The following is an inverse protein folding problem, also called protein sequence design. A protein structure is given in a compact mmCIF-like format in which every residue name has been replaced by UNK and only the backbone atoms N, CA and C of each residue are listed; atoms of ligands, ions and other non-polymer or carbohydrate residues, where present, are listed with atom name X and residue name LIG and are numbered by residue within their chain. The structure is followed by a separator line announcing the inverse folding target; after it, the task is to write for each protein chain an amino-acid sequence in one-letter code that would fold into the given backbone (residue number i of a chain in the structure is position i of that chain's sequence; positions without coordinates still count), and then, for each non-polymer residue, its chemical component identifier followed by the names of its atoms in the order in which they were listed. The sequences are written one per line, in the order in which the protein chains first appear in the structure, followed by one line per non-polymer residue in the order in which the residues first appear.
data_IF_690518718150
#
_entry.id   IF_690518718150
#
_cell.length_a   1.000
_cell.length_b   1.000
_cell.length_c   1.000
_cell.angle_alpha   90.00
_cell.angle_beta   90.00
_cell.angle_gamma   90.00
#
_symmetry.space_group_name_H-M   'P 1'
#
loop_
_entity.id
_entity.type
_entity.pdbx_description
1 polymer ?
#
# COMPACT_ATOMS: atom_id res chain seq x y z
N UNK A 1 0.23 -8.41 -13.49
CA UNK A 1 0.05 -6.97 -14.32
C UNK A 1 1.56 -6.86 -14.82
N UNK A 2 1.67 -6.71 -16.09
CA UNK A 2 2.90 -5.95 -17.07
C UNK A 2 2.05 -5.14 -17.82
N UNK A 3 2.93 -4.28 -18.67
CA UNK A 3 2.65 -3.15 -19.78
C UNK A 3 1.78 -3.63 -20.62
N UNK A 4 1.02 -3.10 -21.19
CA UNK A 4 0.36 -3.28 -22.36
C UNK A 4 0.56 -3.02 -23.65
N UNK A 5 0.64 -3.49 -24.80
CA UNK A 5 1.62 -3.52 -26.18
C UNK A 5 1.05 -1.79 -26.57
N UNK A 6 -0.30 -1.53 -26.40
CA UNK A 6 -0.15 0.24 -26.66
C UNK A 6 0.20 1.11 -25.12
N UNK A 7 0.64 0.61 -24.18
CA UNK A 7 1.39 1.28 -22.97
C UNK A 7 0.45 2.69 -22.85
N UNK A 8 0.69 3.18 -21.84
CA UNK A 8 0.29 4.61 -21.40
C UNK A 8 -0.07 5.49 -22.44
N UNK A 9 -1.23 6.58 -22.27
CA UNK A 9 -1.08 7.90 -22.78
C UNK A 9 0.36 8.82 -23.39
N UNK A 10 0.35 9.38 -23.53
CA UNK A 10 1.44 10.45 -24.20
C UNK A 10 1.08 11.46 -23.06
N UNK A 11 0.47 11.73 -22.62
CA UNK A 11 0.21 12.70 -21.75
C UNK A 11 0.63 11.91 -20.39
N UNK A 12 0.02 11.22 -19.93
CA UNK A 12 0.28 9.98 -18.95
C UNK A 12 1.86 9.94 -18.81
N UNK A 13 3.04 9.33 -20.30
CA UNK A 13 4.63 9.55 -19.83
C UNK A 13 5.05 11.04 -20.02
N UNK A 14 4.42 11.96 -20.40
CA UNK A 14 5.17 13.03 -20.20
C UNK A 14 5.04 13.70 -18.58
N UNK A 15 3.30 13.19 -17.82
CA UNK A 15 3.68 13.69 -16.04
C UNK A 15 4.68 12.73 -15.95
N UNK A 16 4.78 11.42 -15.60
CA UNK A 16 5.81 10.41 -15.33
C UNK A 16 7.39 10.85 -15.41
N UNK A 17 7.33 11.38 -16.32
CA UNK A 17 8.58 12.21 -16.47
C UNK A 17 8.47 13.84 -15.49
N UNK A 18 7.72 14.60 -15.65
CA UNK A 18 7.83 15.27 -14.49
C UNK A 18 7.67 15.06 -13.51
N UNK A 19 6.73 14.33 -13.02
CA UNK A 19 7.41 13.88 -11.46
C UNK A 19 8.78 13.23 -11.05
N UNK A 20 9.46 12.24 -12.32
CA UNK A 20 10.69 12.14 -12.15
C UNK A 20 11.50 13.39 -11.89
N UNK A 21 11.72 14.22 -12.70
CA UNK A 21 12.83 15.03 -12.78
C UNK A 21 12.20 16.37 -12.03
N UNK A 22 11.23 16.78 -11.41
CA UNK A 22 11.30 18.31 -11.14
C UNK A 22 11.65 18.49 -9.79
N UNK A 23 12.29 19.26 -9.19
CA UNK A 23 13.08 19.33 -7.86
C UNK A 23 12.48 19.76 -6.85
N UNK A 24 12.86 18.97 -5.47
CA UNK A 24 12.34 18.75 -4.43
C UNK A 24 13.34 18.88 -3.52
N UNK A 25 12.57 19.41 -2.39
CA UNK A 25 13.39 19.77 -1.43
C UNK A 25 13.99 18.56 -0.60
N UNK A 26 14.68 17.86 -0.07
CA UNK A 26 15.44 17.60 0.59
C UNK A 26 15.41 17.51 1.83
N UNK A 27 15.21 16.76 3.26
CA UNK A 27 15.77 16.56 4.66
C UNK A 27 17.00 16.45 4.74
N UNK A 28 17.75 17.63 5.53
CA UNK A 28 18.33 17.73 6.28
C UNK A 28 18.40 16.50 7.84
N UNK A 29 20.31 16.82 7.92
CA UNK A 29 20.47 16.06 9.08
C UNK A 29 19.88 15.23 9.02
N UNK A 30 20.05 14.16 8.18
CA UNK A 30 18.97 12.38 7.80
C UNK A 30 20.12 11.71 7.86
N UNK A 31 20.05 10.63 7.70
CA UNK A 31 20.54 9.50 6.96
C UNK A 31 21.17 9.36 5.86
N UNK A 32 20.55 10.11 4.96
CA UNK A 32 21.02 10.50 3.92
C UNK A 32 22.13 11.52 3.52
N UNK A 33 21.74 12.43 4.44
CA UNK A 33 22.44 13.70 3.84
C UNK A 33 23.77 13.80 4.07
N UNK A 34 24.78 12.93 4.69
CA UNK A 34 26.40 12.99 4.70
C UNK A 34 26.42 11.91 3.92
N UNK A 35 27.36 11.67 3.39
CA UNK A 35 28.00 11.11 2.44
C UNK A 35 29.02 9.40 3.06
N UNK A 36 29.32 10.01 3.86
CA UNK A 36 30.36 8.71 4.89
C UNK A 36 29.10 8.24 5.85
N UNK A 37 27.91 8.89 6.26
CA UNK A 37 27.05 8.65 6.86
C UNK A 37 25.97 7.80 6.24
N UNK A 38 25.58 7.78 4.66
CA UNK A 38 24.52 7.35 4.23
C UNK A 38 25.61 5.83 3.54
N UNK A 39 26.30 5.83 3.42
CA UNK A 39 27.48 4.95 2.98
C UNK A 39 27.25 3.62 4.16
N UNK A 40 27.93 4.31 5.19
CA UNK A 40 27.83 3.55 6.65
C UNK A 40 26.57 2.91 6.84
N UNK A 41 25.67 3.63 6.70
CA UNK A 41 23.81 3.36 7.09
C UNK A 41 23.51 2.18 5.60
N UNK A 42 24.21 2.22 4.58
CA UNK A 42 23.90 0.84 3.55
C UNK A 42 24.38 -0.11 3.89
N UNK A 43 26.07 -0.06 4.22
CA UNK A 43 26.33 -1.34 4.71
C UNK A 43 26.01 -1.58 5.67
N UNK A 44 25.73 -1.22 6.79
CA UNK A 44 24.68 -1.75 8.16
C UNK A 44 23.50 -2.09 7.64
N UNK A 45 23.09 -2.36 6.71
CA UNK A 45 21.29 -2.17 6.29
C UNK A 45 21.85 -3.66 5.54
N UNK A 46 22.59 -4.02 4.58
CA UNK A 46 22.69 -5.17 3.88
C UNK A 46 22.92 -6.58 4.32
N UNK A 47 21.85 -7.18 4.17
CA UNK A 47 21.17 -8.45 4.66
C UNK A 47 20.46 -8.39 5.43
N UNK A 48 20.13 -7.15 6.49
CA UNK A 48 19.03 -7.08 7.39
C UNK A 48 17.96 -7.50 7.02
N UNK A 49 17.09 -7.94 8.10
CA UNK A 49 15.00 -7.72 8.04
C UNK A 49 14.61 -7.00 7.34
N UNK A 50 13.29 -7.14 6.65
CA UNK A 50 12.26 -6.31 6.23
C UNK A 50 12.20 -4.88 7.17
N UNK A 51 11.68 -5.47 8.64
CA UNK A 51 11.63 -4.64 9.71
C UNK A 51 12.36 -3.49 9.56
N UNK A 52 13.72 -3.96 10.10
CA UNK A 52 15.04 -3.21 10.35
C UNK A 52 15.37 -1.87 8.76
N UNK A 53 14.59 -2.53 7.78
CA UNK A 53 14.97 -2.16 6.32
C UNK A 53 13.63 -0.56 6.61
N UNK A 54 12.63 -1.01 6.89
CA UNK A 54 11.08 -0.39 6.70
C UNK A 54 11.66 0.75 7.35
N UNK A 55 12.02 0.14 9.16
CA UNK A 55 12.45 1.48 10.41
C UNK A 55 12.99 2.41 10.26
N UNK A 56 14.55 2.15 9.03
CA UNK A 56 15.98 2.91 9.06
C UNK A 56 15.72 3.99 8.03
N UNK A 57 15.09 3.23 6.40
CA UNK A 57 15.23 3.79 5.00
C UNK A 57 13.85 4.53 4.95
N UNK A 58 12.71 3.89 4.91
CA UNK A 58 11.74 3.94 3.85
C UNK A 58 10.83 4.94 4.08
N UNK A 59 11.34 5.80 5.31
CA UNK A 59 10.56 7.62 5.05
C UNK A 59 11.39 8.52 4.45
N UNK A 60 12.84 7.90 3.62
CA UNK A 60 13.47 8.62 2.54
C UNK A 60 13.65 8.11 1.34
N UNK A 61 12.80 6.95 1.35
CA UNK A 61 12.35 6.73 -0.10
C UNK A 61 10.51 6.90 -0.49
N UNK A 62 9.67 6.32 0.51
CA UNK A 62 8.33 6.85 0.40
C UNK A 62 7.94 7.97 1.62
N UNK A 63 8.19 9.22 1.45
CA UNK A 63 8.24 9.96 2.74
C UNK A 63 6.33 9.88 3.08
N UNK A 64 6.54 10.32 4.56
CA UNK A 64 4.80 10.02 5.02
C UNK A 64 4.78 11.34 5.10
N UNK A 65 3.05 11.71 4.13
CA UNK A 65 2.08 12.54 4.10
C UNK A 65 1.61 13.33 4.95
N UNK A 66 1.54 12.39 6.10
CA UNK A 66 1.02 12.75 7.65
C UNK A 66 1.77 13.44 8.32
N UNK A 67 3.78 12.55 7.97
CA UNK A 67 4.38 14.13 9.02
C UNK A 67 4.72 14.82 8.07
N UNK A 68 4.69 15.12 6.56
CA UNK A 68 4.76 15.74 6.22
C UNK A 68 3.75 17.21 6.52
N UNK A 69 2.64 16.84 6.89
CA UNK A 69 1.52 17.85 7.08
C UNK A 69 1.57 18.50 8.68
N UNK A 70 2.20 17.69 9.36
CA UNK A 70 2.53 17.99 10.95
C UNK A 70 3.70 19.10 10.37
N UNK A 71 4.66 18.98 9.62
CA UNK A 71 5.87 19.58 9.79
C UNK A 71 4.84 21.04 8.54
N UNK A 72 3.82 21.47 8.35
CA UNK A 72 3.55 22.59 7.39
C UNK A 72 3.01 22.23 5.66
N UNK A 73 2.91 21.59 5.27
CA UNK A 73 2.93 20.32 3.93
C UNK A 73 0.98 20.68 4.35
N UNK A 74 0.42 21.62 4.47
CA UNK A 74 -0.98 21.71 5.25
C UNK A 74 -1.76 20.99 3.46
N UNK A 75 -1.67 20.73 2.59
CA UNK A 75 -2.62 20.22 1.70
C UNK A 75 -2.62 18.44 1.44
N UNK A 76 -1.93 18.56 2.42
CA UNK A 76 -1.79 16.69 2.73
C UNK A 76 -2.19 16.66 4.00
N UNK A 77 -3.05 17.47 4.85
CA UNK A 77 -3.60 17.13 5.64
C UNK A 77 -5.03 16.28 5.32
N UNK A 78 -5.34 16.02 4.19
CA UNK A 78 -6.47 15.14 4.13
C UNK A 78 -6.12 13.86 3.52
N UNK A 79 -4.39 13.46 3.38
CA UNK A 79 -4.15 11.77 3.26
C UNK A 79 -4.19 11.42 4.78
N UNK A 80 -4.67 10.13 4.36
CA UNK A 80 -4.11 8.91 4.99
C UNK A 80 -3.55 8.07 4.70
N UNK A 81 -2.66 7.57 5.76
CA UNK A 81 -1.69 6.16 6.26
C UNK A 81 -1.77 5.46 6.79
N UNK A 82 -1.76 4.37 6.27
CA UNK A 82 -1.32 2.82 6.89
C UNK A 82 -0.06 2.52 6.61
N UNK A 83 0.50 1.54 7.81
CA UNK A 83 1.89 0.78 8.13
C UNK A 83 1.44 -0.67 8.54
N UNK A 84 1.82 -1.13 7.69
CA UNK A 84 1.43 -2.83 7.74
C UNK A 84 0.03 -3.27 8.16
N UNK A 85 -0.72 -2.34 7.18
CA UNK A 85 -2.01 -2.65 7.72
C UNK A 85 -2.88 -3.78 6.79
N UNK A 86 -3.72 -4.66 7.27
CA UNK A 86 -4.69 -5.45 6.34
C UNK A 86 -6.00 -4.44 6.08
N UNK A 87 -5.96 -4.29 4.31
CA UNK A 87 -7.16 -3.27 3.91
C UNK A 87 -8.57 -4.34 4.28
N UNK A 88 -8.88 -3.76 5.17
CA UNK A 88 -10.14 -4.78 6.21
C UNK A 88 -11.35 -4.58 5.17
N UNK A 89 -11.59 -3.57 4.90
CA UNK A 89 -12.80 -3.14 3.89
C UNK A 89 -12.45 -3.15 2.08
N UNK A 90 -11.70 -4.35 1.76
CA UNK A 90 -11.37 -4.56 0.49
C UNK A 90 -11.79 -5.78 0.16
N UNK A 91 -12.74 -5.95 -1.10
CA UNK A 91 -13.24 -7.74 -1.04
C UNK A 91 -11.99 -8.65 -1.22
N UNK A 92 -11.81 -9.40 -0.70
CA UNK A 92 -11.27 -11.05 -0.90
C UNK A 92 -11.25 -11.66 -2.23
N UNK A 93 -10.65 -11.14 -3.08
CA UNK A 93 -10.88 -12.05 -4.53
C UNK A 93 -10.08 -13.42 -4.19
N UNK A 94 -10.08 -14.38 -3.54
CA UNK A 94 -10.17 -16.00 -4.14
C UNK A 94 -8.99 -15.65 -3.02
N UNK A 95 -8.31 -14.79 -2.31
CA UNK A 95 -6.86 -14.74 -2.04
C UNK A 95 -6.98 -13.79 -0.93
N UNK A 96 -5.82 -14.00 0.02
CA UNK A 96 -5.10 -12.70 0.99
C UNK A 96 -6.08 -11.37 1.25
N UNK A 97 -6.50 -10.38 1.53
CA UNK A 97 -6.39 -8.88 1.67
C UNK A 97 -5.40 -8.36 1.39
N UNK A 98 -5.28 -7.29 0.46
CA UNK A 98 -4.22 -6.75 0.11
C UNK A 98 -3.80 -5.86 1.90
N UNK A 99 -2.40 -5.78 2.18
CA UNK A 99 -1.73 -5.39 3.22
C UNK A 99 -0.13 -4.85 2.84
N UNK A 100 -0.29 -3.70 2.38
CA UNK A 100 1.32 -3.46 1.86
C UNK A 100 1.86 -2.65 2.99
N UNK A 101 3.05 -2.34 2.57
CA UNK A 101 3.89 -2.21 3.82
C UNK A 101 3.68 -0.47 4.25
N UNK A 102 3.02 0.23 3.05
CA UNK A 102 3.12 1.56 3.06
C UNK A 102 1.71 1.69 2.43
N UNK A 103 0.57 2.16 2.35
CA UNK A 103 -0.70 2.52 1.55
C UNK A 103 -1.15 3.60 2.21
N UNK A 104 -1.13 4.76 0.67
CA UNK A 104 -1.77 6.36 0.97
C UNK A 104 -2.94 6.31 0.37
N UNK A 105 -3.80 6.85 0.60
CA UNK A 105 -5.33 7.39 0.47
C UNK A 105 -5.51 8.84 0.83
N UNK A 106 -6.76 9.01 0.37
CA UNK A 106 -7.65 10.43 0.91
C UNK A 106 -7.84 10.14 2.84
N UNK A 107 -8.52 10.58 3.83
CA UNK A 107 -8.97 10.88 4.85
C UNK A 107 -9.98 10.99 4.43
N UNK A 108 -11.11 10.01 5.19
CA UNK A 108 -12.28 10.26 5.28
C UNK A 108 -12.79 11.59 5.40
N UNK A 109 -12.46 12.36 6.32
CA UNK A 109 -12.59 13.99 6.31
C UNK A 109 -12.09 14.51 5.64
N UNK A 110 -11.36 14.25 4.55
CA UNK A 110 -10.92 15.13 3.09
C UNK A 110 -12.51 15.22 2.27
N UNK A 111 -13.46 14.63 2.31
CA UNK A 111 -14.58 14.57 1.21
C UNK A 111 -15.91 15.49 2.56
N UNK A 112 -16.39 16.52 1.85
CA UNK A 112 -17.28 16.79 2.80
C UNK A 112 -18.86 15.75 2.60
N UNK A 113 -19.37 16.42 3.46
CA UNK A 113 -21.03 15.66 3.81
C UNK A 113 -21.86 14.97 2.69
N UNK A 114 -22.05 16.02 1.48
CA UNK A 114 -22.87 15.75 0.50
C UNK A 114 -21.82 14.45 -0.20
N UNK A 115 -20.99 14.74 -0.46
CA UNK A 115 -19.83 13.52 -1.23
C UNK A 115 -19.85 12.43 -0.35
N UNK A 116 -19.73 12.32 1.16
CA UNK A 116 -19.62 11.16 1.73
C UNK A 116 -21.03 10.62 1.82
N UNK A 117 -22.11 11.54 1.72
CA UNK A 117 -23.24 10.67 1.29
C UNK A 117 -23.94 10.05 0.41
N UNK A 118 -23.54 10.60 -0.79
CA UNK A 118 -23.38 10.23 -1.70
C UNK A 118 -22.17 8.63 -2.43
N UNK A 119 -21.64 9.17 -1.40
CA UNK A 119 -20.08 7.81 -1.47
C UNK A 119 -21.40 6.11 -0.89
N UNK A 120 -22.13 6.78 0.69
CA UNK A 120 -22.42 5.77 1.22
C UNK A 120 -23.27 4.59 0.56
N UNK A 121 -23.89 4.66 -0.63
CA UNK A 121 -24.66 3.63 -1.34
C UNK A 121 -23.53 2.42 -1.93
N UNK A 122 -22.27 3.14 -1.92
CA UNK A 122 -21.51 2.23 -2.46
C UNK A 122 -20.69 1.50 -1.12
N UNK A 123 -20.12 2.16 0.20
CA UNK A 123 -19.38 1.63 0.79
C UNK A 123 -19.80 0.13 1.60
N UNK A 124 -20.80 -0.29 1.47
CA UNK A 124 -21.47 -1.67 1.77
C UNK A 124 -22.00 -1.15 3.30
N UNK A 125 -22.60 -1.78 3.78
CA UNK A 125 -23.39 -2.24 4.89
C UNK A 125 -21.96 -2.08 6.12
N UNK A 126 -22.45 -1.21 7.18
CA UNK A 126 -21.29 -1.26 8.23
C UNK A 126 -20.90 -2.80 8.99
N UNK A 127 -21.88 -3.77 8.62
CA UNK A 127 -21.69 -4.80 8.90
C UNK A 127 -21.08 -6.00 7.84
N UNK A 128 -20.86 -5.12 6.51
CA UNK A 128 -20.49 -6.25 5.39
C UNK A 128 -19.03 -5.65 4.83
N UNK A 129 -17.91 -6.32 5.31
CA UNK A 129 -16.73 -6.49 4.97
C UNK A 129 -16.36 -5.83 3.77
N UNK A 130 -17.32 -5.15 2.68
CA UNK A 130 -16.96 -4.79 1.26
C UNK A 130 -17.59 -3.80 1.33
N UNK A 131 -16.12 -2.21 0.44
CA UNK A 131 -16.18 -1.31 0.26
C UNK A 131 -15.87 -1.12 -1.34
N UNK A 132 -16.25 -0.49 -2.28
CA UNK A 132 -15.71 -0.06 -3.79
C UNK A 132 -14.51 0.74 -3.45
N UNK A 133 -15.20 1.85 -2.46
CA UNK A 133 -13.93 3.06 -2.46
C UNK A 133 -13.19 3.25 -1.10
N UNK A 134 -13.06 2.51 -0.19
CA UNK A 134 -12.42 2.47 0.90
C UNK A 134 -11.93 1.61 1.40
N UNK A 135 -10.53 1.19 1.59
CA UNK A 135 -9.72 0.06 2.00
C UNK A 135 -9.72 -0.43 3.34
N UNK A 136 -10.27 0.81 4.49
CA UNK A 136 -9.82 0.74 5.76
C UNK A 136 -11.16 2.16 6.13
N UNK A 137 -11.93 2.08 7.63
CA UNK A 137 -12.97 2.56 7.71
C UNK A 137 -12.15 4.19 7.32
N UNK A 138 -11.25 4.96 7.98
CA UNK A 138 -10.86 6.09 7.42
C UNK A 138 -10.07 6.34 6.30
N UNK A 139 -9.55 5.09 5.09
CA UNK A 139 -9.02 5.66 4.20
C UNK A 139 -9.71 5.66 2.41
N UNK A 140 -9.81 6.47 1.76
CA UNK A 140 -10.33 6.34 0.82
C UNK A 140 -9.57 6.73 -0.40
N UNK A 141 -10.18 5.95 -1.34
CA UNK A 141 -9.82 6.02 -3.04
C UNK A 141 -8.09 6.03 -2.91
N UNK A 142 -7.22 5.18 -2.51
CA UNK A 142 -5.77 5.09 -2.27
C UNK A 142 -5.19 5.19 -3.50
N UNK A 143 -3.80 5.90 -3.56
CA UNK A 143 -3.41 5.75 -4.51
C UNK A 143 -2.08 5.81 -5.05
N UNK A 144 -1.41 5.28 -3.66
CA UNK A 144 0.12 5.09 -3.52
C UNK A 144 -0.15 3.63 -2.35
N UNK A 145 0.95 2.95 -2.99
CA UNK A 145 1.40 1.17 -2.15
C UNK A 145 2.70 1.63 -2.40
N UNK A 146 3.63 0.98 -0.98
CA UNK A 146 5.10 0.43 -1.09
C UNK A 146 5.25 -0.98 -0.14
N UNK A 147 5.82 -1.69 -0.69
CA UNK A 147 6.07 -3.12 -0.27
C UNK A 147 7.53 -2.75 -0.26
N UNK A 148 7.72 -3.16 0.75
CA UNK A 148 9.34 -3.37 1.13
C UNK A 148 10.02 -5.36 1.14
N UNK A 149 11.02 -5.23 0.73
CA UNK A 149 11.69 -6.63 0.85
C UNK A 149 13.06 -6.64 1.72
N UNK A 150 13.61 -7.73 1.87
CA UNK A 150 15.00 -7.77 2.06
C UNK A 150 15.65 -9.10 1.43
N UNK A 151 17.10 -9.04 1.49
CA UNK A 151 18.09 -9.70 0.26
C UNK A 151 17.49 -9.83 -1.39
N UNK A 152 18.01 -10.18 -2.24
CA UNK A 152 18.56 -10.54 -3.57
C UNK A 152 17.16 -11.61 -4.05
N UNK A 153 16.01 -10.79 -4.60
CA UNK A 153 15.09 -11.42 -5.36
C UNK A 153 13.44 -11.06 -4.77
N UNK A 154 14.50 -10.53 -4.07
CA UNK A 154 12.79 -10.14 -3.12
C UNK A 154 11.64 -8.98 -4.17
N UNK A 155 12.40 -7.93 -4.78
CA UNK A 155 11.46 -6.92 -5.41
C UNK A 155 10.53 -7.53 -6.70
N UNK A 156 10.62 -8.84 -6.94
CA UNK A 156 9.36 -9.44 -8.33
C UNK A 156 8.19 -9.59 -7.02
N UNK A 157 8.43 -10.13 -5.87
CA UNK A 157 7.04 -10.39 -4.93
C UNK A 157 6.34 -9.32 -4.57
N UNK A 158 7.16 -8.28 -4.04
CA UNK A 158 7.46 -6.75 -3.75
C UNK A 158 6.00 -6.19 -5.15
N UNK A 159 6.48 -6.52 -6.24
CA UNK A 159 5.97 -5.67 -7.73
C UNK A 159 4.60 -6.78 -7.46
N UNK A 160 4.49 -8.01 -7.33
CA UNK A 160 3.36 -8.71 -7.41
C UNK A 160 2.18 -8.64 -6.76
N UNK A 161 2.73 -8.01 -5.51
CA UNK A 161 1.92 -7.43 -4.22
C UNK A 161 1.14 -6.31 -4.44
N UNK A 162 2.32 -5.24 -4.73
CA UNK A 162 1.69 -3.79 -5.16
C UNK A 162 0.74 -4.50 -6.57
N UNK A 163 1.18 -4.62 -7.32
CA UNK A 163 -0.45 -4.77 -8.70
C UNK A 163 -1.41 -5.35 -8.32
N UNK A 164 -1.45 -6.29 -7.17
CA UNK A 164 -2.56 -6.54 -7.03
C UNK A 164 -3.47 -5.89 -6.09
N UNK A 165 -2.77 -5.11 -5.51
CA UNK A 165 -2.94 -4.23 -4.44
C UNK A 165 -3.70 -2.78 -5.40
N UNK A 166 -3.35 -2.55 -5.70
CA UNK A 166 -3.46 -1.70 -7.12
C UNK A 166 -4.52 -1.77 -7.75
N UNK A 167 -4.72 -3.07 -7.96
CA UNK A 167 -6.11 -3.79 -9.10
C UNK A 167 -7.13 -3.44 -8.01
N UNK A 168 -7.16 -3.55 -6.84
CA UNK A 168 -8.22 -3.56 -6.60
C UNK A 168 -8.92 -1.66 -6.18
N UNK A 169 -7.85 -1.26 -5.79
CA UNK A 169 -7.77 0.39 -5.98
C UNK A 169 -8.41 1.01 -7.43
N UNK A 170 -7.90 0.65 -8.26
CA UNK A 170 -8.33 1.26 -10.09
C UNK A 170 -9.69 0.21 -10.29
N UNK A 171 -10.14 -1.18 -9.63
CA UNK A 171 -11.39 -1.37 -9.54
C UNK A 171 -12.25 -0.34 -9.35
N UNK A 172 -12.38 0.11 -7.82
CA UNK A 172 -13.26 1.01 -6.73
C UNK A 172 -13.01 2.45 -8.07
N UNK A 173 -11.75 2.92 -8.30
CA UNK A 173 -12.07 4.46 -9.81
C UNK A 173 -12.64 3.96 -10.70
N UNK A 174 -12.30 2.86 -11.56
CA UNK A 174 -13.13 2.36 -12.27
C UNK A 174 -14.68 3.00 -12.37
N UNK A 175 -15.31 1.93 -11.40
CA UNK A 175 -16.75 1.59 -11.12
C UNK A 175 -17.31 3.22 -10.56
N UNK A 176 -16.86 4.29 -10.02
CA UNK A 176 -16.84 5.39 -9.44
C UNK A 176 -17.22 6.26 -11.05
N UNK A 177 -16.09 6.29 -11.72
CA UNK A 177 -16.36 6.90 -13.29
C UNK A 177 -17.41 6.60 -14.13
N UNK A 178 -17.23 5.18 -14.37
CA UNK A 178 -18.13 4.10 -15.12
C UNK A 178 -19.70 4.89 -15.01
N UNK A 179 -19.87 4.80 -13.19
CA UNK A 179 -21.55 5.25 -13.16
C UNK A 179 -21.90 6.06 -13.36
N UNK A 180 -21.02 7.21 -13.50
CA UNK A 180 -21.51 8.59 -13.93
C UNK A 180 -20.74 8.91 -15.49
N UNK A 181 -20.51 7.74 -15.86
CA UNK A 181 -20.53 8.15 -17.86
C UNK A 181 -19.11 8.45 -18.19
N UNK A 182 -18.27 8.59 -17.24
CA UNK A 182 -16.64 8.99 -17.28
C UNK A 182 -15.70 8.30 -17.54
N UNK A 183 -15.94 6.86 -18.04
CA UNK A 183 -14.90 5.90 -17.76
C UNK A 183 -13.54 5.90 -18.96
N UNK A 184 -13.82 6.52 -19.61
CA UNK A 184 -12.97 7.19 -20.72
C UNK A 184 -11.67 7.69 -20.06
N UNK A 185 -12.66 8.53 -19.17
CA UNK A 185 -11.13 9.49 -18.68
C UNK A 185 -9.89 8.55 -18.09
N UNK A 186 -10.10 7.66 -17.94
CA UNK A 186 -8.96 6.44 -16.92
C UNK A 186 -8.52 5.73 -17.86
N UNK A 187 -9.05 5.60 -19.69
CA UNK A 187 -8.74 5.03 -20.37
C UNK A 187 -6.60 5.18 -20.42
N UNK A 188 -5.88 3.80 -20.50
CA UNK A 188 -4.37 4.53 -20.15
C UNK A 188 -4.06 5.28 -19.77
N UNK A 189 -4.86 6.53 -18.72
CA UNK A 189 -4.13 7.35 -18.13
C UNK A 189 -3.71 6.97 -16.80
N UNK A 190 -2.35 7.43 -15.90
CA UNK A 190 -1.65 6.80 -14.47
C UNK A 190 -3.30 7.00 -13.73
N UNK A 191 -3.67 6.20 -13.07
CA UNK A 191 -4.34 6.54 -12.11
C UNK A 191 -3.75 6.11 -11.10
N UNK A 192 -2.93 5.48 -10.34
CA UNK A 192 -2.24 5.13 -9.21
C UNK A 192 -0.82 4.68 -9.44
N UNK A 193 0.10 4.92 -8.33
CA UNK A 193 1.64 4.09 -8.19
C UNK A 193 1.82 3.26 -7.33
N UNK A 194 2.83 2.80 -7.37
CA UNK A 194 3.73 1.75 -6.81
C UNK A 194 5.29 1.64 -6.60
N UNK A 195 5.55 1.79 -5.32
CA UNK A 195 6.82 1.62 -5.13
C UNK A 195 7.83 0.60 -4.68
N UNK A 196 8.86 -0.50 -5.23
CA UNK A 196 8.96 -1.62 -3.96
C UNK A 196 10.42 -1.74 -3.94
N UNK A 197 10.94 -1.49 -2.35
CA UNK A 197 11.84 -1.27 -2.48
C UNK A 197 13.30 -2.41 -1.53
N UNK A 198 14.24 -2.62 -1.54
CA UNK A 198 14.76 -3.08 -0.46
C UNK A 198 15.72 -2.40 0.04
N UNK A 199 17.54 -2.94 0.77
CA UNK A 199 18.12 -2.54 0.93
C UNK A 199 18.97 -1.76 -0.07
N UNK A 200 18.96 -1.76 -1.32
CA UNK A 200 19.63 -1.64 -1.99
C UNK A 200 19.15 -0.73 -3.44
N UNK A 201 17.68 -1.33 -3.95
CA UNK A 201 17.33 -1.04 -5.04
C UNK A 201 15.81 -0.30 -4.92
N UNK A 202 15.22 0.69 -5.78
CA UNK A 202 13.93 1.13 -6.02
C UNK A 202 13.21 0.63 -7.74
N UNK A 203 12.41 0.48 -7.31
CA UNK A 203 11.35 0.22 -8.70
C UNK A 203 10.02 1.06 -8.13
N UNK A 204 9.50 2.12 -9.28
CA UNK A 204 8.84 2.55 -9.57
C UNK A 204 7.77 2.04 -10.69
N UNK A 205 6.10 2.00 -10.41
CA UNK A 205 5.32 1.45 -11.58
C UNK A 205 4.42 2.76 -11.20
N UNK A 206 3.97 3.03 -12.66
CA UNK A 206 2.50 3.47 -12.79
C UNK A 206 1.49 2.78 -12.70
N UNK A 207 0.40 2.39 -12.09
CA UNK A 207 -0.54 1.51 -12.74
C UNK A 207 -1.82 2.38 -13.19
N UNK A 208 -2.33 1.79 -14.28
CA UNK A 208 -3.76 2.19 -14.79
C UNK A 208 -4.31 1.02 -15.55
N UNK A 209 -5.75 1.67 -16.72
CA UNK A 209 -7.00 0.97 -16.24
C UNK A 209 -6.77 0.97 -18.39
N UNK A 210 -7.00 -0.29 -18.87
CA UNK A 210 -7.26 -0.95 -20.03
C UNK A 210 -8.74 -0.88 -20.49
N UNK A 211 -9.24 -0.40 -21.34
CA UNK A 211 -11.09 -0.36 -21.57
C UNK A 211 -10.94 -0.90 -22.94
N UNK A 212 -11.64 -2.48 -23.04
CA UNK A 212 -11.61 -2.60 -24.58
C UNK A 212 -13.47 -2.63 -24.61
N UNK A 213 -14.19 -1.95 -24.88
CA UNK A 213 -15.35 -1.99 -25.42
C UNK A 213 -16.25 -2.37 -23.59
N UNK A 214 -16.63 -3.38 -23.24
CA UNK A 214 -17.23 -3.68 -22.01
C UNK A 214 -15.75 -4.27 -21.09
N UNK A 215 -14.65 -4.60 -21.74
CA UNK A 215 -13.53 -5.21 -20.90
C UNK A 215 -12.71 -4.63 -20.64
N UNK A 216 -12.48 -4.61 -19.12
CA UNK A 216 -11.56 -3.58 -18.55
C UNK A 216 -10.41 -4.72 -18.13
N UNK A 217 -9.16 -4.02 -18.10
CA UNK A 217 -7.74 -4.55 -17.35
C UNK A 217 -7.00 -3.36 -16.88
N UNK A 218 -6.58 -4.39 -15.78
CA UNK A 218 -5.53 -3.38 -15.04
C UNK A 218 -3.90 -3.65 -15.97
N UNK A 219 -2.66 -2.66 -15.68
CA UNK A 219 -1.80 -2.99 -16.40
C UNK A 219 -0.71 -1.78 -15.35
N UNK A 220 0.22 -2.15 -15.66
CA UNK A 220 1.26 -1.47 -14.77
C UNK A 220 2.48 -0.97 -15.88
N UNK A 221 3.17 0.30 -15.84
CA UNK A 221 4.52 0.90 -16.76
C UNK A 221 4.94 1.12 -15.79
N UNK A 222 6.88 0.78 -15.98
CA UNK A 222 7.98 0.87 -15.35
C UNK A 222 8.60 2.46 -15.60
N UNK A 223 7.90 3.39 -14.81
CA UNK A 223 8.31 4.61 -14.28
C UNK A 223 9.82 4.63 -14.05
N UNK A 224 10.35 3.83 -13.06
CA UNK A 224 12.26 3.91 -13.59
C UNK A 224 12.33 2.69 -12.53
N UNK A 225 13.96 2.30 -12.65
CA UNK A 225 14.70 1.45 -11.54
C UNK A 225 15.76 1.59 -11.56
N UNK A 226 16.31 1.90 -10.38
CA UNK A 226 17.66 2.28 -10.37
C UNK A 226 17.81 1.44 -8.49
N UNK A 227 19.67 1.33 -8.63
CA UNK A 227 20.55 1.25 -7.09
C UNK A 227 20.47 2.69 -6.63
N UNK A 228 20.02 2.75 -5.39
CA UNK A 228 20.08 4.02 -4.60
C UNK A 228 21.43 3.84 -3.89
N UNK A 229 21.69 3.05 -3.61
CA UNK A 229 23.20 2.60 -2.68
C UNK A 229 24.83 3.10 -3.79
N UNK A 230 25.35 3.86 -2.49
CA UNK A 230 27.10 4.35 -3.26
C UNK A 230 27.24 3.35 -4.25
N UNK A 231 27.28 3.88 -5.53
CA UNK A 231 27.78 2.80 -6.67
C UNK A 231 28.15 4.08 -8.07
N UNK A 232 28.40 3.65 -9.19
CA UNK A 232 29.10 4.26 -10.29
C UNK A 232 27.83 4.72 -10.89
N UNK A 233 26.96 4.77 -10.93
CA UNK A 233 25.67 5.16 -11.81
C UNK A 233 25.59 6.80 -11.07
N UNK A 234 26.18 7.76 -9.59
CA UNK A 234 25.77 8.96 -9.61
C UNK A 234 24.32 8.97 -8.16
N UNK A 235 24.51 9.94 -7.73
CA UNK A 235 23.82 9.91 -6.44
C UNK A 235 22.19 9.49 -6.71
N UNK A 236 21.86 8.77 -6.50
CA UNK A 236 20.41 8.25 -6.71
C UNK A 236 19.71 8.41 -5.45
N UNK A 237 20.21 8.31 -4.39
CA UNK A 237 19.38 8.50 -2.87
C UNK A 237 18.33 9.05 -2.86
N UNK A 238 18.22 10.57 -3.28
CA UNK A 238 16.40 10.64 -3.24
C UNK A 238 15.54 11.21 -4.14
N UNK A 239 15.75 10.04 -5.15
CA UNK A 239 15.04 10.04 -6.08
C UNK A 239 13.84 9.44 -6.40
N UNK A 240 13.71 8.75 -5.24
CA UNK A 240 12.47 8.00 -4.83
C UNK A 240 11.79 9.04 -3.85
N UNK A 241 12.10 9.78 -2.98
CA UNK A 241 11.73 10.96 -1.92
C UNK A 241 10.93 12.32 -3.08
N UNK A 242 12.03 12.88 -3.82
CA UNK A 242 11.23 13.73 -4.75
C UNK A 242 10.67 13.36 -5.63
N UNK A 243 10.57 11.85 -6.26
CA UNK A 243 8.76 11.38 -6.94
C UNK A 243 7.71 11.48 -6.05
N UNK A 244 8.10 10.83 -5.33
CA UNK A 244 6.31 10.71 -3.82
C UNK A 244 6.38 12.09 -3.67
N UNK A 245 6.98 12.77 -3.14
CA UNK A 245 6.73 14.54 -2.97
C UNK A 245 6.34 15.52 -4.30
N UNK A 246 6.57 14.71 -5.41
CA UNK A 246 5.92 15.35 -6.66
C UNK A 246 5.14 14.58 -7.08
N UNK A 247 4.41 13.44 -6.51
CA UNK A 247 3.29 12.95 -6.75
C UNK A 247 1.70 13.69 -6.00
N UNK A 248 2.56 14.39 -4.72
CA UNK A 248 1.71 14.92 -3.70
C UNK A 248 1.60 16.20 -4.21
N UNK A 249 2.68 17.20 -4.78
CA UNK A 249 2.70 18.38 -5.25
C UNK A 249 1.69 18.63 -6.86
N UNK A 250 1.78 17.88 -7.37
CA UNK A 250 2.01 17.87 -8.83
C UNK A 250 0.51 17.00 -9.46
N UNK A 251 0.24 15.73 -8.82
CA UNK A 251 -0.51 14.89 -9.65
C UNK A 251 -1.88 14.93 -8.57
N UNK A 252 -1.22 14.62 -6.95
CA UNK A 252 -2.52 14.42 -6.44
C UNK A 252 -3.72 15.33 -6.04
N UNK A 253 -3.50 16.61 -6.29
CA UNK A 253 -4.22 17.92 -5.92
C UNK A 253 -5.34 17.38 -7.38
N UNK A 254 -4.83 17.34 -8.36
CA UNK A 254 -5.93 17.22 -9.83
C UNK A 254 -6.41 15.84 -9.93
N UNK A 255 -6.35 14.94 -9.11
CA UNK A 255 -6.62 13.72 -8.77
C UNK A 255 -7.48 13.87 -8.49
N UNK A 256 -7.52 14.03 -7.10
CA UNK A 256 -8.48 14.60 -5.83
C UNK A 256 -9.74 15.25 -6.44
N UNK A 257 -9.15 16.44 -7.62
CA UNK A 257 -10.29 17.37 -7.88
C UNK A 257 -11.45 16.19 -9.13
N UNK A 258 -10.46 15.70 -10.09
CA UNK A 258 -11.56 14.72 -10.50
C UNK A 258 -12.28 13.83 -9.68
N UNK A 259 -11.82 12.76 -8.72
CA UNK A 259 -12.87 11.72 -7.89
C UNK A 259 -13.30 12.92 -7.01
N UNK A 260 -13.73 14.21 -7.00
CA UNK A 260 -14.74 14.97 -5.76
C UNK A 260 -15.46 15.08 -7.49
N UNK A 261 -15.45 15.55 -8.05
CA UNK A 261 -16.37 16.04 -9.77
C UNK A 261 -16.71 14.57 -10.00
N UNK A 262 -16.41 13.49 -9.87
CA UNK A 262 -17.36 12.75 -10.30
C UNK A 262 -18.46 12.03 -9.18
N UNK A 263 -18.03 12.19 -8.07
CA UNK A 263 -18.42 12.20 -6.78
C UNK A 263 -20.18 13.14 -6.62
N UNK A 264 -19.38 14.20 -6.98
CA UNK A 264 -20.52 15.46 -7.07
C UNK A 264 -21.64 14.98 -8.23
N UNK A 265 -21.73 13.67 -9.33
CA UNK A 265 -22.18 13.60 -10.39
C UNK A 265 -23.06 12.22 -9.63
N UNK A 266 -22.66 11.64 -8.29
CA UNK A 266 -23.71 10.63 -8.25
C UNK A 266 -24.89 10.96 -8.13
N UNK A 267 -26.01 10.26 -7.88
CA UNK A 267 -27.50 10.38 -7.50
C UNK A 267 -27.49 11.09 -6.12
N UNK A 268 -27.82 11.65 -5.85
CA UNK A 268 -28.53 11.63 -4.28
C UNK A 268 -29.12 10.82 -3.51
N UNK A 269 -30.06 10.34 -4.58
CA UNK A 269 -31.23 9.66 -3.92
C UNK A 269 -30.66 8.28 -4.09
N UNK A 270 -30.65 7.15 -3.08
CA UNK A 270 -30.21 5.59 -3.06
C UNK A 270 -31.17 4.83 -3.95
N UNK A 271 -31.91 5.45 -4.87
CA UNK A 271 -32.95 4.89 -5.57
C UNK A 271 -32.52 4.70 -6.98
N UNK A 272 -30.74 4.51 -6.94
CA UNK A 272 -30.25 4.01 -7.90
C UNK A 272 -30.63 2.38 -7.98
N UNK A 273 -31.47 1.78 -9.18
CA UNK A 273 -31.94 0.42 -9.33
C UNK A 273 -30.53 -0.43 -8.69
N UNK A 274 -31.03 -0.82 -7.63
CA UNK A 274 -29.41 -1.46 -6.87
C UNK A 274 -29.58 -3.02 -7.78
N UNK A 275 -29.48 -3.23 -8.88
CA UNK A 275 -29.62 -4.12 -10.03
C UNK A 275 -28.52 -3.70 -10.81
N UNK A 276 -28.08 -2.68 -10.83
CA UNK A 276 -26.40 -2.73 -11.74
C UNK A 276 -25.53 -2.27 -10.79
N UNK A 277 -25.86 -2.10 -9.44
CA UNK A 277 -24.65 -1.91 -8.63
C UNK A 277 -23.63 -3.76 -8.67
N UNK A 278 -22.67 -4.20 -8.34
CA UNK A 278 -21.95 -5.32 -7.89
C UNK A 278 -22.60 -4.91 -6.63
N UNK A 279 -23.21 -6.29 -5.99
CA UNK A 279 -23.85 -6.49 -4.26
C UNK A 279 -23.13 -6.82 -3.52
N UNK A 280 -22.52 -7.95 -4.39
CA UNK A 280 -21.55 -9.11 -3.96
C UNK A 280 -20.06 -8.79 -4.53
N UNK A 281 -18.83 -9.29 -3.70
CA UNK A 281 -17.69 -9.61 -4.54
C UNK A 281 -17.72 -10.84 -5.93
N UNK A 282 -18.87 -11.86 -5.69
CA UNK A 282 -19.40 -12.17 -7.09
C UNK A 282 -20.29 -12.09 -8.29
N UNK A 283 -20.92 -10.59 -7.68
CA UNK A 283 -21.47 -9.91 -9.13
C UNK A 283 -20.48 -9.01 -9.94
N UNK A 284 -19.40 -8.63 -9.27
CA UNK A 284 -18.35 -7.96 -9.85
C UNK A 284 -17.30 -9.10 -10.80
N UNK A 285 -17.74 -10.73 -10.56
CA UNK A 285 -17.08 -11.38 -11.37
C UNK A 285 -17.48 -11.15 -13.36
N UNK A 286 -16.94 -10.18 -13.99
CA UNK A 286 -16.83 -10.54 -15.24
C UNK A 286 -16.24 -11.67 -15.34
N UNK A 287 -16.94 -12.48 -15.88
CA UNK A 287 -16.44 -13.71 -16.65
C UNK A 287 -15.46 -14.55 -17.21
N UNK A 288 -14.11 -13.24 -17.48
CA UNK A 288 -13.03 -13.46 -18.23
C UNK A 288 -12.01 -13.00 -17.60
N UNK A 289 -12.04 -12.58 -16.44
CA UNK A 289 -10.69 -12.23 -15.40
C UNK A 289 -9.93 -13.57 -14.75
N UNK A 290 -9.88 -14.12 -15.25
CA UNK A 290 -8.83 -15.61 -15.20
C UNK A 290 -7.10 -14.55 -15.66
N UNK A 291 -6.84 -14.29 -15.04
CA UNK A 291 -5.15 -13.55 -14.51
C UNK A 291 -4.95 -14.99 -14.34
N UNK A 292 -3.77 -15.69 -15.34
CA UNK A 292 -3.07 -17.08 -15.05
C UNK A 292 -2.31 -17.39 -13.73
N UNK A 293 -2.49 -16.29 -12.41
CA UNK A 293 -1.99 -16.19 -11.17
C UNK A 293 -2.81 -17.48 -10.28
N UNK A 294 -3.97 -17.79 -10.73
CA UNK A 294 -4.88 -18.37 -9.95
C UNK A 294 -3.84 -20.05 -9.86
N UNK A 295 -3.31 -20.52 -11.07
CA UNK A 295 -2.76 -21.79 -10.62
C UNK A 295 -1.37 -22.17 -10.25
N UNK A 296 -0.69 -21.02 -10.12
CA UNK A 296 0.68 -20.75 -9.49
C UNK A 296 0.81 -20.64 -7.82
N UNK A 297 -0.49 -19.83 -7.23
CA UNK A 297 -0.27 -19.97 -6.16
C UNK A 297 -0.69 -21.71 -5.23
N UNK A 298 -1.27 -22.09 -6.04
CA UNK A 298 -1.43 -23.37 -5.31
C UNK A 298 -0.61 -24.82 -5.13
N UNK A 299 0.73 -24.41 -6.13
CA UNK A 299 1.93 -25.14 -5.50
C UNK A 299 3.08 -24.45 -4.91
N UNK A 300 2.65 -23.13 -4.22
CA UNK A 300 4.23 -22.65 -2.75
C UNK A 300 3.11 -23.12 -1.75
N UNK A 301 1.90 -23.04 -1.10
CA UNK A 301 1.49 -23.75 0.05
C UNK A 301 2.00 -25.00 0.01
N UNK A 302 2.88 -26.10 -0.39
CA UNK A 302 2.96 -27.08 0.39
C UNK A 302 3.77 -27.47 0.35
N UNK A 303 5.22 -26.85 0.92
CA UNK A 303 6.83 -27.20 0.78
C UNK A 303 6.80 -27.17 2.21
N UNK A 304 6.31 -26.02 3.39
CA UNK A 304 6.70 -25.77 4.79
C UNK A 304 5.70 -26.29 5.50
N UNK A 305 5.45 -27.36 5.30
CA UNK A 305 4.57 -27.69 6.46
C UNK A 305 4.99 -29.78 7.14
N UNK A 306 6.19 -30.04 6.23
CA UNK A 306 6.60 -31.20 6.41
C UNK A 306 8.23 -31.00 7.45
N UNK A 307 8.23 -30.15 8.61
CA UNK A 307 8.91 -30.75 9.84
C UNK A 307 8.95 -30.43 10.65
N UNK A 308 8.72 -31.45 11.70
CA UNK A 308 8.78 -30.96 13.02
C UNK A 308 7.08 -31.27 13.56
N UNK A 309 6.94 -33.05 13.92
CA UNK A 309 5.80 -33.50 14.47
C UNK A 309 6.61 -34.48 15.66
N UNK A 310 6.50 -33.74 17.07
CA UNK A 310 6.88 -34.65 17.92
C UNK A 310 7.31 -34.11 19.38
N UNK A 311 6.06 -33.79 19.84
CA UNK A 311 6.10 -33.93 21.22
C UNK A 311 4.85 -33.71 21.92
N UNK A 312 4.06 -34.83 22.55
CA UNK A 312 2.77 -34.89 22.84
C UNK A 312 2.22 -34.11 24.30
N UNK A 313 1.77 -33.46 24.66
CA UNK A 313 1.82 -32.82 25.72
C UNK A 313 1.44 -33.48 27.49
N UNK A 314 2.10 -32.99 28.35
CA UNK A 314 1.49 -33.08 29.89
C UNK A 314 1.00 -31.78 30.43
N UNK A 315 -0.16 -32.22 30.35
CA UNK A 315 -1.04 -31.08 31.56
C UNK A 315 -0.61 -31.00 32.60
N UNK A 316 0.02 -30.23 33.31
CA UNK A 316 -0.47 -29.55 35.16
C UNK A 316 -1.09 -28.05 34.91
N UNK A 317 -1.79 -27.77 35.63
CA UNK A 317 -2.06 -26.65 35.99
C UNK A 317 -1.52 -26.57 37.42
N UNK A 318 -0.82 -25.30 37.97
CA UNK A 318 -0.88 -24.88 39.50
C UNK A 318 0.27 -23.72 39.64
N UNK A 319 -0.38 -22.60 40.05
CA UNK A 319 0.24 -21.42 40.35
C UNK A 319 1.15 -21.68 41.62
N UNK A 320 2.07 -20.35 42.03
CA UNK A 320 2.50 -19.83 43.64
C UNK A 320 2.13 -19.17 43.93
N UNK A 321 1.77 -18.70 45.13
CA UNK A 321 1.20 -17.68 45.90
C UNK A 321 2.50 -17.39 46.43
N UNK A 322 3.29 -15.74 46.96
CA UNK A 322 3.89 -15.58 47.37
C UNK A 322 4.05 -15.59 48.62
N UNK A 323 5.48 -16.08 49.63
CA UNK A 323 5.15 -15.64 50.90
C UNK A 323 6.63 -15.53 51.51
N UNK A 324 7.18 -14.58 51.96
CA UNK A 324 8.44 -13.72 53.01
C UNK A 324 9.28 -14.68 53.08
N UNK A 325 10.39 -14.29 53.07
CA UNK A 325 11.35 -14.72 54.09
C UNK A 325 11.76 -14.86 55.65
N UNK A 326 12.43 -15.78 56.52
CA UNK A 326 12.72 -15.42 57.46
C UNK A 326 14.31 -16.68 57.52
N UNK A 327 15.01 -15.43 58.39
CA UNK A 327 16.43 -16.38 58.37
C UNK A 327 16.01 -17.28 59.40
N UNK A 328 17.50 -18.48 59.91
CA UNK A 328 17.58 -19.32 61.20
C UNK A 328 18.50 -18.89 61.89
N UNK A 329 18.24 -18.82 63.50
CA UNK A 329 19.30 -18.33 64.48
C UNK A 329 19.50 -19.88 65.53
N UNK A 330 20.45 -20.31 65.48
CA UNK A 330 20.80 -21.76 66.44
C UNK A 330 20.32 -21.55 67.68
N UNK A 331 20.11 -22.66 68.24
CA UNK A 331 19.50 -22.58 70.03
C UNK A 331 20.96 -23.55 70.84
N UNK A 332 21.41 -22.22 71.79
CA UNK A 332 21.85 -23.02 72.57
C UNK A 332 22.11 -24.26 73.98
N UNK A 333 22.11 -24.83 74.05
CA UNK A 333 21.99 -25.68 75.21
C UNK A 333 22.74 -25.20 76.73
N UNK A 334 21.72 -25.65 77.67
CA UNK A 334 22.38 -25.15 79.25
C UNK A 334 21.72 -26.69 79.74
N UNK A 335 22.89 -27.37 80.08
CA UNK A 335 23.14 -28.30 80.84
C UNK A 335 22.29 -27.88 82.20
N UNK A 336 21.73 -29.53 82.77
CA UNK A 336 22.48 -29.87 83.73
C UNK A 336 21.63 -31.66 83.54
#
# INVERSE_FOLDING_TARGET
MNDHELGITAQSGKLCQQLLNATQEVPQNTLFSDDLLFEKTCRRLKGENETKIVHRISEFIVPSAELLADRGAKHLANIRETANACWTRSGSRSGPRPQPDFGFGFDRDAFNSEQLQRLQPFLGDLLADYSLFAVTYQMYFPFLTCEVKCGDGGLDVADRQNAYSQSVILRGLYWLFKVVGREKELHREISGFSISHNDEDVRIWGHYIFIDGTDVKFYRHLISKFVFVPSGEGDQRWKAYKFVKNVYDLWLPDHFKRICSAIDMLPADSNMEASNLPKTQSDLDFGSMRSGLSQQLANHSLIDEEVILNSQPTNQLATPEATVETEPHVPRKKKK
#
